data_IF_568233969992
#
_entry.id   IF_568233969992
#
_cell.length_a   1.000
_cell.length_b   1.000
_cell.length_c   1.000
_cell.angle_alpha   90.00
_cell.angle_beta   90.00
_cell.angle_gamma   90.00
#
_symmetry.space_group_name_H-M   'P 1'
#
loop_
_entity.id
_entity.type
_entity.pdbx_description
1 polymer ?
#
# COMPACT_ATOMS: atom_id res chain seq x y z
N UNK A 1 4.26 1.32 12.84
CA UNK A 1 3.88 0.57 11.48
C UNK A 1 5.48 0.34 10.66
N UNK A 2 5.59 -0.92 10.64
CA UNK A 2 6.71 -1.53 10.03
C UNK A 2 7.02 -0.69 8.70
N UNK A 3 8.14 -0.37 8.12
CA UNK A 3 8.46 -0.18 6.79
C UNK A 3 8.97 -1.08 5.76
N UNK A 4 8.34 -1.32 5.02
CA UNK A 4 8.81 -2.39 4.12
C UNK A 4 10.22 -2.76 3.94
N UNK A 5 10.96 -1.59 4.33
CA UNK A 5 12.05 -2.06 4.44
C UNK A 5 12.71 -2.76 5.91
N UNK A 6 12.08 -2.71 6.67
CA UNK A 6 12.63 -3.49 8.05
C UNK A 6 12.04 -5.08 8.02
N UNK A 7 10.81 -4.94 7.15
CA UNK A 7 10.79 -6.69 7.07
C UNK A 7 11.39 -7.24 6.32
N UNK A 8 12.34 -6.67 5.12
CA UNK A 8 13.12 -6.60 3.61
C UNK A 8 14.31 -7.15 4.52
N UNK A 9 14.87 -6.39 5.62
CA UNK A 9 16.41 -6.73 6.48
C UNK A 9 15.91 -8.02 7.15
N UNK A 10 14.67 -7.96 7.99
CA UNK A 10 14.52 -9.16 8.76
C UNK A 10 14.35 -10.43 7.95
N UNK A 11 13.98 -10.62 6.83
CA UNK A 11 13.68 -11.77 6.02
C UNK A 11 15.41 -12.27 5.60
N UNK A 12 16.07 -11.05 4.83
CA UNK A 12 17.79 -11.22 4.41
C UNK A 12 18.08 -11.47 5.75
N UNK A 13 18.16 -11.15 7.09
CA UNK A 13 18.79 -11.65 8.04
C UNK A 13 18.67 -13.40 8.56
N UNK A 14 17.23 -13.91 8.64
CA UNK A 14 16.48 -15.06 8.69
C UNK A 14 17.01 -15.77 6.91
N UNK A 15 16.88 -15.76 6.38
CA UNK A 15 17.65 -16.27 5.06
C UNK A 15 19.28 -16.84 5.36
N UNK A 16 19.89 -15.88 5.42
CA UNK A 16 21.27 -15.68 5.61
C UNK A 16 21.58 -16.77 6.77
N UNK A 17 20.89 -17.20 7.73
CA UNK A 17 21.17 -18.06 8.96
C UNK A 17 20.87 -19.53 8.70
N UNK A 18 19.77 -19.50 7.39
CA UNK A 18 19.73 -21.06 7.19
C UNK A 18 20.23 -21.45 5.99
N UNK A 19 20.66 -20.44 5.17
CA UNK A 19 21.86 -20.92 4.21
C UNK A 19 23.41 -21.20 5.30
N UNK A 20 23.59 -20.33 6.17
CA UNK A 20 25.11 -20.16 6.59
C UNK A 20 24.83 -21.39 8.13
N UNK A 21 24.07 -22.18 8.51
CA UNK A 21 24.03 -23.24 9.29
C UNK A 21 24.72 -24.26 8.73
N UNK A 22 25.68 -25.44 9.69
CA UNK A 22 26.27 -26.07 9.12
C UNK A 22 25.40 -27.58 9.51
N UNK A 23 24.41 -27.81 10.02
CA UNK A 23 23.37 -28.43 9.90
C UNK A 23 22.15 -27.98 9.14
N UNK A 24 21.78 -28.84 7.60
CA UNK A 24 20.84 -28.89 6.72
C UNK A 24 19.61 -29.42 7.51
N UNK A 25 18.71 -28.24 7.84
CA UNK A 25 17.69 -28.56 8.25
C UNK A 25 16.85 -29.16 7.04
N UNK A 26 15.56 -30.37 7.32
CA UNK A 26 15.41 -31.08 6.27
C UNK A 26 13.98 -29.84 5.45
N UNK A 27 14.35 -29.91 4.09
CA UNK A 27 13.31 -28.71 3.51
C UNK A 27 11.99 -28.32 3.65
N UNK A 28 11.38 -29.24 4.23
CA UNK A 28 10.16 -29.16 4.64
C UNK A 28 9.80 -28.12 6.02
N UNK A 29 10.73 -28.36 7.02
CA UNK A 29 11.10 -27.62 8.08
C UNK A 29 11.45 -26.09 7.74
N UNK A 30 12.32 -25.78 6.07
CA UNK A 30 12.90 -24.16 5.98
C UNK A 30 11.83 -23.77 5.30
N UNK A 31 10.71 -24.71 4.62
CA UNK A 31 9.78 -23.73 3.99
C UNK A 31 8.78 -23.77 5.28
N UNK A 32 8.27 -24.20 5.71
CA UNK A 32 7.48 -24.14 6.88
C UNK A 32 7.73 -22.98 7.97
N UNK A 33 9.00 -22.88 8.26
CA UNK A 33 9.29 -21.55 8.79
C UNK A 33 9.83 -20.59 7.78
N UNK A 34 9.92 -20.56 7.17
CA UNK A 34 9.76 -19.01 5.98
C UNK A 34 8.54 -18.76 5.47
N UNK A 35 7.55 -19.90 5.63
CA UNK A 35 5.93 -19.20 5.06
C UNK A 35 5.42 -18.76 6.34
N UNK A 36 5.78 -19.34 7.56
CA UNK A 36 5.67 -18.70 8.70
C UNK A 36 5.98 -17.35 9.29
N UNK A 37 7.25 -16.59 8.95
CA UNK A 37 7.86 -15.64 8.82
C UNK A 37 7.17 -14.41 7.75
N UNK A 38 7.19 -15.17 6.52
CA UNK A 38 6.30 -14.32 5.81
C UNK A 38 5.15 -13.88 6.19
N UNK A 39 4.28 -15.00 6.64
CA UNK A 39 2.67 -14.82 7.13
C UNK A 39 2.71 -13.71 8.33
N UNK A 40 3.97 -13.75 9.48
CA UNK A 40 4.10 -12.62 10.84
C UNK A 40 4.42 -11.64 9.78
N UNK A 41 5.25 -11.31 8.87
CA UNK A 41 5.44 -10.40 8.33
C UNK A 41 4.52 -9.58 7.62
N UNK A 42 3.68 -10.14 6.80
CA UNK A 42 2.67 -9.51 5.63
C UNK A 42 1.19 -8.89 6.77
N UNK A 43 0.76 -9.91 7.87
CA UNK A 43 0.28 -9.33 9.20
C UNK A 43 0.36 -7.97 9.59
N UNK A 44 2.23 -7.74 9.95
CA UNK A 44 2.43 -6.37 10.81
C UNK A 44 2.42 -5.23 9.45
N UNK A 45 2.32 -5.26 8.22
CA UNK A 45 1.96 -4.80 6.59
C UNK A 45 0.30 -4.36 6.74
N UNK A 46 0.40 -2.87 6.72
CA UNK A 46 -1.12 -2.68 6.04
C UNK A 46 -1.68 -2.87 4.75
N UNK A 47 -1.24 -3.97 4.61
CA UNK A 47 -1.94 -4.67 3.19
C UNK A 47 -2.91 -4.58 3.19
N UNK A 48 -3.51 -4.28 1.93
CA UNK A 48 -4.80 -4.77 1.37
C UNK A 48 -4.56 -5.70 -0.06
N UNK A 49 -5.94 -6.33 -0.39
CA UNK A 49 -5.53 -7.20 -1.57
C UNK A 49 -5.61 -5.88 -2.83
N UNK A 50 -5.02 -6.13 -4.35
CA UNK A 50 -4.98 -5.83 -5.13
C UNK A 50 -6.02 -5.72 -5.74
N UNK A 51 -6.93 -6.10 -5.76
CA UNK A 51 -8.94 -5.55 -6.45
C UNK A 51 -9.04 -4.42 -5.50
N UNK A 52 -8.93 -3.97 -4.29
CA UNK A 52 -8.89 -3.49 -3.01
C UNK A 52 -8.52 -2.37 -3.70
N UNK A 53 -7.35 -2.16 -3.64
CA UNK A 53 -6.78 -0.98 -4.32
C UNK A 53 -6.84 -0.48 -5.40
N UNK A 54 -7.41 -1.28 -6.78
CA UNK A 54 -7.84 -0.95 -7.63
C UNK A 54 -9.08 -0.78 -7.81
N UNK A 55 -9.86 -0.65 -6.84
CA UNK A 55 -11.41 -0.35 -6.59
C UNK A 55 -11.28 0.55 -6.10
N UNK A 56 -10.50 0.91 -4.83
CA UNK A 56 -9.91 2.44 -4.57
C UNK A 56 -9.80 3.84 -5.35
N UNK A 57 -8.89 3.25 -5.95
CA UNK A 57 -8.88 4.22 -7.15
C UNK A 57 -9.45 4.73 -7.84
N UNK A 58 -10.35 3.70 -8.60
CA UNK A 58 -11.73 3.98 -9.19
C UNK A 58 -12.26 5.28 -8.66
N UNK A 59 -12.29 4.95 -7.20
CA UNK A 59 -13.77 5.79 -6.45
C UNK A 59 -12.87 6.90 -6.49
N UNK A 60 -11.27 6.99 -6.60
CA UNK A 60 -10.61 8.44 -5.97
C UNK A 60 -10.54 8.98 -7.65
N UNK A 61 -10.19 8.85 -8.61
CA UNK A 61 -10.34 9.02 -9.69
C UNK A 61 -12.03 9.56 -10.02
N UNK A 62 -13.11 8.77 -9.44
CA UNK A 62 -14.72 9.62 -10.02
C UNK A 62 -14.57 11.13 -8.98
N UNK A 63 -13.90 10.83 -7.82
CA UNK A 63 -14.24 12.15 -6.57
C UNK A 63 -13.56 12.96 -7.46
N UNK A 64 -12.30 12.94 -7.92
CA UNK A 64 -11.26 14.13 -8.39
C UNK A 64 -12.14 14.46 -9.44
N UNK A 65 -12.59 13.78 -10.32
CA UNK A 65 -13.42 14.48 -11.61
C UNK A 65 -14.98 15.00 -10.89
N UNK A 66 -15.33 14.70 -10.12
CA UNK A 66 -16.67 15.27 -9.73
C UNK A 66 -16.15 16.47 -8.65
N UNK A 67 -14.97 16.84 -8.12
CA UNK A 67 -14.48 17.84 -7.51
C UNK A 67 -14.21 18.76 -8.34
N UNK A 68 -13.23 18.48 -9.45
CA UNK A 68 -13.20 19.48 -10.64
C UNK A 68 -14.54 19.88 -11.42
N UNK A 69 -15.53 19.31 -11.51
CA UNK A 69 -16.85 19.60 -12.09
C UNK A 69 -17.41 20.66 -10.86
N UNK A 70 -17.23 20.39 -9.98
CA UNK A 70 -17.93 21.23 -8.99
C UNK A 70 -16.86 22.31 -8.72
N UNK A 71 -15.79 22.84 -8.84
CA UNK A 71 -15.26 24.08 -8.71
C UNK A 71 -15.35 24.43 -10.08
N UNK A 72 -15.30 24.02 -10.88
CA UNK A 72 -15.55 25.12 -12.39
C UNK A 72 -17.30 25.72 -12.11
N UNK A 73 -18.26 24.83 -11.78
CA UNK A 73 -19.72 25.61 -11.00
C UNK A 73 -19.37 26.48 -10.21
N UNK A 74 -18.64 26.08 -9.27
CA UNK A 74 -18.42 27.37 -8.28
C UNK A 74 -17.68 28.59 -9.24
N UNK A 75 -16.92 28.36 -9.61
CA UNK A 75 -15.95 29.75 -10.26
C UNK A 75 -16.89 30.34 -11.12
N UNK A 76 -17.57 29.82 -12.03
CA UNK A 76 -18.83 30.39 -13.21
C UNK A 76 -20.12 31.11 -12.11
N UNK A 77 -20.28 30.99 -11.00
CA UNK A 77 -21.51 31.39 -9.62
C UNK A 77 -20.74 32.53 -9.20
N UNK A 78 -19.43 32.23 -9.15
CA UNK A 78 -18.81 33.42 -8.37
C UNK A 78 -18.41 34.39 -9.35
N UNK A 79 -18.15 34.28 -10.72
CA UNK A 79 -17.79 35.54 -12.01
C UNK A 79 -19.55 35.90 -12.27
N UNK A 80 -20.50 35.60 -12.44
CA UNK A 80 -22.10 35.78 -12.36
C UNK A 80 -22.47 36.55 -11.12
N UNK A 81 -21.67 36.68 -9.52
CA UNK A 81 -21.81 37.11 -8.71
C UNK A 81 -21.11 38.96 -8.29
N UNK A 82 -19.77 38.20 -8.94
CA UNK A 82 -18.75 39.87 -8.97
C UNK A 82 -19.21 40.70 -9.99
N UNK A 83 -19.81 42.12 -9.31
CA UNK A 83 -20.89 43.61 -10.73
C UNK A 83 -19.42 43.36 -11.21
N UNK A 84 -19.63 44.00 -12.52
CA UNK A 84 -18.78 44.41 -13.41
C UNK A 84 -18.28 45.96 -12.93
N UNK A 85 -17.44 45.97 -12.02
CA UNK A 85 -16.53 47.09 -12.15
C UNK A 85 -17.24 48.72 -11.49
N UNK A 86 -16.40 48.64 -10.46
CA UNK A 86 -16.64 49.77 -9.88
C UNK A 86 -15.27 50.68 -10.20
#
# INVERSE_FOLDING_TARGET
MLAPKDFLDALGGHASRLFSGETALPRNEIESQFKALLQSGFSKLDLVSREEFDSQMVVLARTRARLESLEAKVAELEARLLPPGE
#
